data_IF_819849876156
#
_entry.id   IF_819849876156
#
_cell.length_a   1.000
_cell.length_b   1.000
_cell.length_c   1.000
_cell.angle_alpha   90.00
_cell.angle_beta   90.00
_cell.angle_gamma   90.00
#
_symmetry.space_group_name_H-M   'P 1'
#
loop_
_entity.id
_entity.type
_entity.pdbx_description
1 polymer ?
#
# COMPACT_ATOMS: atom_id res chain seq x y z
N UNK A 1 7.02 3.22 22.62
CA UNK A 1 7.12 1.60 22.35
C UNK A 1 7.98 1.32 21.47
N UNK A 2 8.97 0.24 21.68
CA UNK A 2 10.19 0.31 20.57
C UNK A 2 9.88 -0.52 19.12
N UNK A 3 10.54 0.33 17.82
CA UNK A 3 9.64 -0.03 16.92
C UNK A 3 9.81 -1.32 16.30
N UNK A 4 8.57 -1.88 15.87
CA UNK A 4 8.47 -3.43 15.16
C UNK A 4 9.32 -3.24 13.86
N UNK A 5 10.60 -4.43 13.93
CA UNK A 5 11.24 -4.15 12.43
C UNK A 5 10.54 -4.46 11.34
N UNK A 6 10.64 -4.29 10.28
CA UNK A 6 10.43 -4.89 9.26
C UNK A 6 10.85 -5.48 8.31
N UNK A 7 11.52 -6.55 7.76
CA UNK A 7 12.14 -6.82 6.52
C UNK A 7 11.59 -7.35 5.15
N UNK A 8 12.17 -6.42 4.52
CA UNK A 8 11.37 -6.53 3.02
C UNK A 8 12.32 -7.97 2.53
N UNK A 9 11.49 -8.64 1.62
CA UNK A 9 12.32 -9.48 0.34
C UNK A 9 11.86 -9.23 -0.90
N UNK A 10 12.56 -9.41 -1.82
CA UNK A 10 12.29 -9.13 -3.33
C UNK A 10 12.14 -10.38 -4.19
N UNK A 11 11.12 -10.95 -4.03
CA UNK A 11 11.32 -12.49 -5.26
C UNK A 11 11.39 -12.29 -6.63
N UNK A 12 12.53 -12.33 -7.38
CA UNK A 12 12.61 -11.82 -8.91
C UNK A 12 13.00 -10.50 -8.94
N UNK A 13 12.65 -10.54 -10.16
CA UNK A 13 12.99 -8.73 -10.42
C UNK A 13 11.72 -7.78 -10.33
N UNK A 14 11.24 -8.03 -9.17
CA UNK A 14 10.36 -7.06 -9.23
C UNK A 14 10.53 -5.42 -9.30
N UNK A 15 11.68 -5.14 -8.75
CA UNK A 15 12.22 -3.96 -8.62
C UNK A 15 12.01 -2.91 -10.03
N UNK A 16 12.02 -3.99 -11.26
CA UNK A 16 11.71 -3.24 -12.53
C UNK A 16 10.28 -2.49 -12.29
N UNK A 17 8.94 -3.09 -11.34
CA UNK A 17 7.98 -2.47 -11.67
C UNK A 17 7.66 -1.15 -10.24
N UNK A 18 8.56 -1.81 -9.23
CA UNK A 18 8.16 -1.09 -8.00
C UNK A 18 9.39 -0.31 -7.33
N UNK A 19 9.19 0.68 -7.42
CA UNK A 19 10.66 1.37 -6.94
C UNK A 19 10.46 1.25 -4.98
N UNK A 20 11.62 0.23 -4.81
CA UNK A 20 11.51 0.30 -3.55
C UNK A 20 11.96 0.76 -2.42
N UNK A 21 12.67 2.04 -3.35
CA UNK A 21 13.27 3.37 -2.57
C UNK A 21 12.61 4.28 -1.89
N UNK A 22 11.63 4.18 -2.67
CA UNK A 22 10.29 5.27 -2.18
C UNK A 22 9.54 4.07 -0.71
N UNK A 23 9.42 2.73 -0.46
CA UNK A 23 8.94 1.55 0.40
C UNK A 23 10.13 1.69 1.10
N UNK A 24 11.69 1.55 1.30
CA UNK A 24 12.61 1.51 2.29
C UNK A 24 12.57 2.98 3.34
N UNK A 25 12.30 4.14 2.20
CA UNK A 25 12.72 5.67 2.82
C UNK A 25 11.32 5.91 3.67
N UNK A 26 10.35 5.31 3.52
CA UNK A 26 8.97 5.54 4.20
C UNK A 26 9.43 5.31 5.66
N UNK A 27 8.97 6.57 6.34
CA UNK A 27 9.24 7.18 7.54
C UNK A 27 8.08 6.74 8.65
N UNK A 28 7.91 5.57 9.73
CA UNK A 28 6.74 5.45 10.48
C UNK A 28 7.45 5.60 11.58
N UNK A 29 5.97 6.03 12.95
CA UNK A 29 6.42 6.23 13.97
C UNK A 29 5.86 4.57 15.13
N UNK A 30 5.91 3.93 13.99
CA UNK A 30 5.36 2.41 14.72
C UNK A 30 5.67 1.28 14.20
N UNK A 31 6.56 1.64 12.66
CA UNK A 31 7.54 0.16 12.52
C UNK A 31 8.94 1.04 12.29
N UNK A 32 9.70 0.03 11.62
CA UNK A 32 11.03 0.52 10.88
C UNK A 32 11.16 -0.77 9.79
N UNK A 33 11.67 -0.07 8.56
CA UNK A 33 12.01 -0.87 7.33
C UNK A 33 13.73 -1.23 7.24
N UNK A 34 14.65 -2.18 7.87
CA UNK A 34 15.14 -2.29 7.94
C UNK A 34 16.49 -3.18 6.89
N UNK A 35 15.91 -4.17 6.46
CA UNK A 35 16.25 -5.06 5.43
C UNK A 35 15.58 -5.07 4.45
N UNK A 36 16.24 -4.93 3.03
CA UNK A 36 15.87 -5.01 1.78
C UNK A 36 16.67 -6.20 0.84
N UNK A 37 16.20 -7.28 1.10
CA UNK A 37 16.60 -8.47 0.15
C UNK A 37 16.16 -8.83 -0.79
N UNK A 38 16.71 -9.70 -1.77
CA UNK A 38 16.59 -10.35 -2.73
C UNK A 38 16.64 -12.02 -3.01
N UNK A 39 15.49 -12.07 -3.53
CA UNK A 39 15.43 -14.09 -3.67
C UNK A 39 15.67 -14.64 -5.54
N UNK A 40 16.79 -14.49 -5.80
CA UNK A 40 16.70 -15.04 -7.13
C UNK A 40 16.63 -15.83 -7.72
N UNK A 41 16.84 -17.07 -7.05
CA UNK A 41 17.21 -18.45 -7.42
C UNK A 41 15.29 -18.76 -6.66
N UNK A 42 14.67 -18.90 -8.05
CA UNK A 42 13.30 -19.38 -7.84
C UNK A 42 13.46 -20.76 -8.67
N UNK A 43 12.53 -21.70 -7.57
CA UNK A 43 12.39 -23.35 -8.27
C UNK A 43 11.48 -22.86 -9.10
N UNK A 44 11.16 -24.21 -10.01
CA UNK A 44 10.28 -24.48 -10.94
C UNK A 44 8.69 -24.31 -9.84
N UNK A 45 8.15 -23.08 -10.82
CA UNK A 45 6.69 -23.29 -10.58
C UNK A 45 5.63 -24.37 -10.38
N UNK A 46 5.00 -24.98 -9.73
CA UNK A 46 3.63 -25.28 -9.71
C UNK A 46 2.70 -25.51 -11.32
N UNK A 47 2.79 -24.49 -11.34
CA UNK A 47 2.32 -24.31 -13.19
C UNK A 47 3.53 -23.19 -14.07
N UNK A 48 3.86 -23.95 -14.83
CA UNK A 48 4.71 -23.16 -15.79
C UNK A 48 3.99 -23.51 -17.35
N UNK A 49 3.19 -22.79 -17.78
CA UNK A 49 2.62 -22.90 -19.25
C UNK A 49 3.76 -22.54 -20.42
N UNK A 50 5.23 -22.29 -19.97
CA UNK A 50 6.23 -21.93 -20.85
C UNK A 50 5.99 -20.83 -21.35
N UNK A 51 5.05 -19.76 -21.36
CA UNK A 51 5.52 -18.70 -21.89
C UNK A 51 5.28 -17.54 -21.09
N UNK A 52 4.04 -17.08 -20.13
CA UNK A 52 4.01 -16.16 -19.31
C UNK A 52 2.99 -16.24 -18.14
N UNK A 53 2.71 -17.16 -17.44
CA UNK A 53 2.10 -17.59 -16.14
C UNK A 53 2.94 -18.60 -15.40
N UNK A 54 3.72 -17.88 -15.13
CA UNK A 54 4.38 -18.50 -13.65
C UNK A 54 3.20 -18.22 -12.22
N UNK A 55 3.04 -19.60 -11.41
CA UNK A 55 2.30 -19.69 -10.51
C UNK A 55 2.56 -20.46 -9.70
N UNK A 56 2.71 -19.69 -8.06
CA UNK A 56 3.38 -20.19 -7.25
C UNK A 56 2.38 -20.49 -5.79
N UNK A 57 2.43 -21.86 -5.56
CA UNK A 57 1.47 -22.28 -4.39
C UNK A 57 1.96 -21.71 -2.93
N UNK A 58 1.58 -21.42 -2.01
CA UNK A 58 2.10 -21.19 -0.66
C UNK A 58 2.85 -21.71 -0.13
N UNK A 59 3.35 -23.00 -0.38
CA UNK A 59 4.58 -23.59 0.12
C UNK A 59 5.72 -23.60 -1.09
N UNK A 60 5.31 -23.50 -1.97
CA UNK A 60 6.34 -22.76 -3.10
C UNK A 60 7.29 -21.83 -2.28
N UNK A 61 5.94 -20.68 -2.05
CA UNK A 61 6.89 -19.55 -1.87
C UNK A 61 7.58 -19.60 -0.08
N UNK A 62 6.55 -20.11 0.39
CA UNK A 62 7.43 -20.77 2.51
C UNK A 62 8.98 -21.60 1.84
N UNK A 63 9.13 -22.66 1.02
CA UNK A 63 10.61 -22.93 0.87
C UNK A 63 11.54 -21.47 0.44
N UNK A 64 10.85 -20.77 -0.41
CA UNK A 64 11.73 -19.62 -1.16
C UNK A 64 11.71 -18.68 0.01
N UNK A 65 11.46 -19.03 1.02
CA UNK A 65 11.65 -17.76 2.21
C UNK A 65 12.05 -18.98 3.24
N UNK A 66 12.35 -19.90 3.07
CA UNK A 66 12.83 -21.03 4.40
C UNK A 66 14.22 -20.72 4.94
N UNK A 67 15.16 -19.85 4.59
CA UNK A 67 16.84 -19.56 4.97
C UNK A 67 16.03 -18.17 5.42
N UNK A 68 15.29 -17.34 5.25
CA UNK A 68 15.41 -16.27 5.71
C UNK A 68 15.25 -15.97 7.01
N UNK A 69 15.85 -15.32 7.96
CA UNK A 69 15.94 -14.84 9.34
C UNK A 69 15.28 -13.55 9.05
N UNK A 70 14.44 -13.10 10.00
CA UNK A 70 13.84 -11.75 10.10
C UNK A 70 13.80 -11.50 11.95
N UNK A 71 14.16 -10.76 12.76
CA UNK A 71 13.75 -9.79 14.10
C UNK A 71 12.41 -9.48 13.99
N UNK A 72 11.38 -9.85 14.16
CA UNK A 72 10.21 -9.10 13.52
C UNK A 72 9.36 -9.43 12.26
N UNK A 73 9.08 -8.57 11.63
CA UNK A 73 8.13 -9.08 10.32
C UNK A 73 9.02 -9.45 9.05
N UNK A 74 8.89 -10.43 8.73
CA UNK A 74 9.47 -10.59 6.76
C UNK A 74 7.97 -10.26 5.77
N UNK A 75 8.25 -9.24 5.37
CA UNK A 75 7.18 -9.48 3.84
C UNK A 75 7.88 -9.39 2.35
N UNK A 76 7.36 -10.53 1.50
CA UNK A 76 7.88 -10.57 0.72
C UNK A 76 7.06 -9.99 -0.33
N UNK A 77 7.75 -9.81 -1.48
CA UNK A 77 7.12 -8.91 -2.22
C UNK A 77 7.71 -9.77 -3.87
N UNK A 78 6.33 -10.30 -4.86
CA UNK A 78 6.57 -10.63 -5.63
C UNK A 78 5.81 -10.69 -6.99
N UNK A 79 6.15 -10.62 -8.38
CA UNK A 79 5.54 -9.97 -9.75
C UNK A 79 4.77 -11.41 -9.86
N UNK A 80 4.08 -12.58 -9.43
CA UNK A 80 3.75 -13.89 -9.62
C UNK A 80 2.68 -14.60 -9.01
N UNK A 81 1.47 -15.02 -9.86
CA UNK A 81 0.87 -15.32 -9.37
C UNK A 81 0.66 -16.30 -8.14
N UNK A 82 -0.47 -16.14 -6.73
CA UNK A 82 -0.95 -17.62 -6.32
C UNK A 82 -1.76 -18.46 -6.86
N UNK A 83 -2.03 -19.28 -6.55
CA UNK A 83 -2.49 -20.44 -7.17
C UNK A 83 -4.29 -20.12 -7.42
N UNK A 84 -4.38 -19.65 -5.98
CA UNK A 84 -6.00 -18.95 -5.85
C UNK A 84 -6.29 -17.70 -6.58
N UNK A 85 -4.97 -16.86 -7.10
CA UNK A 85 -5.05 -15.59 -7.21
C UNK A 85 -5.75 -14.61 -6.29
N UNK A 86 -5.31 -15.12 -5.30
CA UNK A 86 -5.45 -13.79 -4.38
C UNK A 86 -3.81 -13.11 -3.61
N UNK A 87 -4.11 -12.00 -3.46
CA UNK A 87 -2.92 -11.14 -3.89
C UNK A 87 -2.22 -11.31 -2.40
N UNK A 88 -2.20 -11.70 -1.13
CA UNK A 88 -1.47 -11.87 -0.29
C UNK A 88 -1.51 -12.90 0.83
N UNK A 89 -0.51 -13.76 0.78
CA UNK A 89 -1.14 -14.95 1.57
C UNK A 89 0.08 -14.79 2.77
N UNK A 90 -0.73 -15.27 4.22
CA UNK A 90 0.24 -15.77 4.98
C UNK A 90 1.45 -16.96 4.94
N UNK A 91 2.34 -16.69 5.04
CA UNK A 91 3.42 -18.26 4.60
C UNK A 91 3.92 -18.82 5.63
N UNK A 92 4.60 -18.07 6.89
CA UNK A 92 4.73 -18.81 7.94
C UNK A 92 4.55 -17.60 9.16
N UNK A 93 5.16 -17.96 10.52
CA UNK A 93 4.02 -17.07 11.67
C UNK A 93 4.47 -15.65 11.68
N UNK A 94 5.83 -15.38 11.11
CA UNK A 94 6.19 -14.28 10.72
C UNK A 94 6.52 -13.78 9.50
N UNK A 95 6.31 -14.57 8.27
CA UNK A 95 6.28 -14.06 6.99
C UNK A 95 4.93 -14.22 6.50
N UNK A 96 4.45 -13.23 5.44
CA UNK A 96 3.76 -12.87 4.81
C UNK A 96 4.71 -12.07 3.32
N UNK A 97 3.43 -13.10 2.07
CA UNK A 97 3.93 -12.96 0.60
C UNK A 97 2.72 -12.05 0.26
N UNK A 98 3.30 -10.77 -0.28
CA UNK A 98 2.80 -10.07 -1.46
C UNK A 98 2.90 -10.32 -2.85
N UNK A 99 1.90 -10.48 -3.51
CA UNK A 99 1.98 -10.78 -5.28
C UNK A 99 1.44 -9.48 -5.73
N UNK A 100 2.17 -8.66 -6.83
CA UNK A 100 1.66 -7.26 -7.22
C UNK A 100 1.16 -8.01 -8.58
N UNK A 101 1.18 -9.28 -9.42
CA UNK A 101 0.80 -9.88 -10.58
C UNK A 101 -0.61 -9.26 -11.09
N UNK A 102 -0.63 -8.53 -11.95
CA UNK A 102 -1.85 -7.76 -12.83
C UNK A 102 -2.27 -6.77 -12.05
N UNK A 103 -1.66 -6.13 -10.77
CA UNK A 103 -2.23 -5.16 -9.72
C UNK A 103 -1.82 -3.62 -10.66
N UNK A 104 -0.85 -3.40 -11.54
CA UNK A 104 -0.54 -2.34 -12.19
C UNK A 104 -1.85 -2.01 -13.17
N UNK A 105 -2.11 -2.91 -13.74
CA UNK A 105 -3.82 -2.41 -14.56
C UNK A 105 -4.81 -2.21 -13.68
N UNK A 106 -4.57 -2.58 -12.55
CA UNK A 106 -5.58 -2.11 -11.96
C UNK A 106 -5.82 -1.40 -11.06
N UNK A 107 -4.56 -0.65 -10.62
CA UNK A 107 -4.09 0.76 -9.62
C UNK A 107 -3.95 1.62 -10.88
N UNK A 108 -3.78 1.34 -11.85
CA UNK A 108 -3.31 2.51 -13.25
C UNK A 108 -5.07 3.13 -13.43
N UNK A 109 -5.93 2.48 -13.31
CA UNK A 109 -7.05 3.30 -13.83
C UNK A 109 -7.50 4.01 -12.86
N UNK A 110 -6.75 4.49 -12.01
CA UNK A 110 -6.74 5.74 -11.02
C UNK A 110 -5.58 6.36 -10.44
N UNK A 111 -4.70 6.18 -11.34
CA UNK A 111 -3.37 6.53 -11.20
C UNK A 111 -2.89 6.02 -10.00
N UNK A 112 -3.20 5.40 -9.09
CA UNK A 112 -2.44 4.66 -8.20
C UNK A 112 -1.17 3.45 -8.24
N UNK A 113 -0.11 3.89 -7.15
CA UNK A 113 1.17 3.34 -7.39
C UNK A 113 1.29 2.01 -6.73
N UNK A 114 2.24 1.10 -7.40
CA UNK A 114 2.68 -0.24 -7.05
C UNK A 114 3.17 0.09 -5.15
N UNK A 115 3.53 1.07 -5.31
CA UNK A 115 4.44 1.07 -4.00
C UNK A 115 3.44 1.67 -2.47
N UNK A 116 2.20 2.48 -3.27
CA UNK A 116 1.08 3.08 -2.73
C UNK A 116 0.55 1.43 -1.39
N UNK A 117 -0.02 0.56 -2.85
CA UNK A 117 -0.49 -0.28 -2.35
C UNK A 117 0.48 -1.45 -1.61
N UNK A 118 1.53 -1.47 -1.64
CA UNK A 118 2.63 -2.31 -0.94
C UNK A 118 2.42 -1.56 0.39
N UNK A 119 2.69 -0.28 0.35
CA UNK A 119 2.97 0.27 2.09
C UNK A 119 1.22 0.05 2.71
N UNK A 120 0.32 0.22 2.08
CA UNK A 120 -0.97 -0.40 2.44
C UNK A 120 -0.80 -1.18 3.13
N UNK A 121 -0.56 -2.55 2.38
CA UNK A 121 -0.45 -3.71 2.90
C UNK A 121 0.59 -3.98 4.40
N UNK A 122 1.92 -3.15 3.86
CA UNK A 122 2.58 -3.28 5.26
C UNK A 122 1.95 -2.72 6.57
N UNK A 123 0.88 -1.65 6.73
CA UNK A 123 0.18 -1.62 7.55
C UNK A 123 -1.12 -2.14 7.94
N UNK A 124 -1.41 -3.24 6.98
CA UNK A 124 -2.25 -3.89 7.52
C UNK A 124 -2.21 -5.37 8.08
N UNK A 125 -0.57 -5.55 7.65
CA UNK A 125 0.30 -6.87 8.04
C UNK A 125 1.14 -6.27 9.76
N UNK A 126 0.86 -5.27 9.60
CA UNK A 126 1.56 -4.43 11.49
C UNK A 126 0.43 -4.37 11.82
N UNK A 127 -0.28 -3.91 11.63
CA UNK A 127 -1.54 -4.06 12.22
C UNK A 127 -2.03 -4.96 13.40
N UNK A 128 -2.88 -5.88 12.19
CA UNK A 128 -2.50 -6.84 12.63
C UNK A 128 -1.69 -7.98 13.90
N UNK A 129 -0.35 -7.59 13.06
CA UNK A 129 0.43 -8.40 14.37
C UNK A 129 0.46 -7.40 15.64
N UNK A 130 0.20 -6.51 15.20
CA UNK A 130 -0.27 -5.32 17.09
C UNK A 130 -1.04 -5.62 17.53
N UNK A 131 -2.55 -5.74 17.26
CA UNK A 131 -3.63 -6.38 17.75
C UNK A 131 -3.63 -7.97 18.00
N UNK A 132 -2.38 -8.47 17.18
CA UNK A 132 -2.88 -10.39 17.98
C UNK A 132 -1.67 -10.08 18.87
N UNK A 133 -1.35 -9.23 19.29
CA UNK A 133 0.30 -9.35 19.96
C UNK A 133 1.08 -10.44 20.15
N UNK A 134 1.64 -9.95 18.39
CA UNK A 134 2.73 -10.77 17.84
C UNK A 134 2.37 -12.23 17.30
N UNK A 135 1.00 -12.61 17.51
CA UNK A 135 0.29 -14.17 17.39
C UNK A 135 -0.41 -13.83 16.01
N UNK A 136 0.27 -14.14 14.68
CA UNK A 136 -0.30 -14.15 13.61
C UNK A 136 -1.38 -15.51 13.33
N UNK A 137 -1.11 -16.97 14.53
CA UNK A 137 -1.62 -17.86 14.27
C UNK A 137 -3.24 -17.56 14.81
N UNK A 138 -3.70 -16.70 15.12
CA UNK A 138 -5.33 -15.76 15.69
C UNK A 138 -6.06 -15.69 14.20
N UNK A 139 -7.27 -15.84 13.99
CA UNK A 139 -8.05 -15.65 13.47
C UNK A 139 -8.26 -14.42 12.98
N UNK A 140 -7.59 -14.13 11.86
CA UNK A 140 -7.64 -12.54 11.28
C UNK A 140 -8.56 -12.30 10.81
N UNK A 141 -9.93 -13.35 10.51
CA UNK A 141 -10.92 -12.85 9.73
C UNK A 141 -11.92 -11.94 11.25
N UNK A 142 -11.90 -12.36 11.87
CA UNK A 142 -12.46 -11.57 13.05
C UNK A 142 -12.49 -9.87 12.81
N UNK A 143 -11.71 -9.66 11.58
CA UNK A 143 -11.12 -8.02 11.10
C UNK A 143 -11.98 -8.05 9.67
N UNK A 144 -11.71 -8.71 9.46
CA UNK A 144 -11.77 -8.66 7.68
C UNK A 144 -13.75 -8.67 7.24
N UNK A 145 -13.84 -7.59 6.45
CA UNK A 145 -15.10 -7.22 5.86
C UNK A 145 -15.37 -8.03 4.57
N UNK A 146 -16.67 -8.24 4.42
CA UNK A 146 -16.80 -8.56 2.68
C UNK A 146 -17.32 -7.59 2.14
N UNK A 147 -17.53 -6.13 2.86
CA UNK A 147 -18.08 -5.26 2.38
C UNK A 147 -16.90 -3.92 1.68
N UNK A 148 -17.03 -3.59 0.58
CA UNK A 148 -15.67 -2.97 0.35
C UNK A 148 -16.10 -1.45 1.01
N UNK A 149 -15.35 -0.81 1.64
CA UNK A 149 -15.38 0.46 2.72
C UNK A 149 -14.48 1.34 2.38
N UNK A 150 -13.47 0.98 1.67
CA UNK A 150 -11.86 1.94 1.73
C UNK A 150 -11.09 1.32 2.92
N UNK A 151 -11.35 0.59 3.70
CA UNK A 151 -11.17 -0.16 5.36
C UNK A 151 -9.40 -0.91 4.95
N UNK A 152 -8.75 -0.87 5.84
CA UNK A 152 -7.64 -1.25 6.11
C UNK A 152 -7.72 -3.24 5.85
N UNK A 153 -8.59 -3.59 6.63
CA UNK A 153 -9.59 -4.41 6.94
C UNK A 153 -10.62 -5.51 5.56
N UNK A 154 -10.87 -4.29 4.67
CA UNK A 154 -11.82 -5.06 3.48
C UNK A 154 -11.18 -6.00 2.71
N UNK A 155 -12.02 -7.12 2.21
CA UNK A 155 -11.80 -8.35 1.90
C UNK A 155 -11.80 -8.04 0.30
N UNK A 156 -10.94 -7.51 -0.54
CA UNK A 156 -10.93 -7.47 -2.06
C UNK A 156 -11.01 -8.98 -2.77
N UNK A 157 -12.06 -9.46 -2.46
CA UNK A 157 -12.47 -10.66 -3.35
C UNK A 157 -12.28 -10.18 -4.91
N UNK A 158 -12.77 -9.15 -5.21
CA UNK A 158 -12.62 -8.46 -6.47
C UNK A 158 -11.44 -7.67 -6.55
N UNK A 159 -10.15 -8.10 -7.81
CA UNK A 159 -9.28 -6.95 -7.84
C UNK A 159 -9.46 -5.86 -7.97
N UNK A 160 -10.57 -5.19 -8.43
CA UNK A 160 -10.96 -4.30 -8.49
C UNK A 160 -11.09 -3.05 -6.99
N UNK A 161 -12.07 -4.02 -6.35
CA UNK A 161 -12.08 -3.29 -4.59
C UNK A 161 -10.91 -2.94 -4.42
N UNK A 162 -9.60 -3.14 -4.45
CA UNK A 162 -7.98 -2.86 -4.40
C UNK A 162 -8.03 -1.57 -4.39
N UNK A 163 -8.67 -0.71 -5.49
CA UNK A 163 -8.53 0.38 -5.69
C UNK A 163 -8.77 1.42 -4.28
N UNK A 164 -10.36 1.14 -3.69
CA UNK A 164 -10.87 1.89 -2.46
C UNK A 164 -9.75 2.33 -1.02
N UNK A 165 -9.65 0.33 -1.17
CA UNK A 165 -8.76 0.81 0.31
C UNK A 165 -7.46 1.04 -0.09
N UNK A 166 -6.85 1.57 -1.35
CA UNK A 166 -5.37 1.84 -1.82
C UNK A 166 -5.25 3.30 -1.39
N UNK A 167 -6.36 4.08 -2.78
CA UNK A 167 -6.20 5.47 -2.90
C UNK A 167 -6.36 5.92 -1.53
N UNK A 168 -7.03 5.92 -0.64
CA UNK A 168 -7.48 6.48 0.89
C UNK A 168 -7.43 5.32 1.98
N UNK A 169 -6.81 4.70 2.34
CA UNK A 169 -6.65 3.66 2.88
C UNK A 169 -7.25 4.23 4.90
N UNK A 170 -8.68 3.65 5.49
CA UNK A 170 -8.76 4.13 6.42
C UNK A 170 -8.96 2.77 7.73
N UNK A 171 -8.89 3.42 8.69
CA UNK A 171 -9.79 2.18 9.67
C UNK A 171 -11.38 2.66 9.73
N UNK A 172 -12.20 1.74 9.46
CA UNK A 172 -13.78 1.99 9.49
C UNK A 172 -14.53 1.81 11.10
N UNK A 173 -15.30 2.66 11.51
CA UNK A 173 -15.85 2.75 13.03
C UNK A 173 -15.93 1.14 13.21
N UNK A 174 -16.45 0.77 12.69
CA UNK A 174 -16.79 -1.35 12.81
C UNK A 174 -15.18 -1.86 13.23
N UNK A 175 -14.20 -1.43 12.44
CA UNK A 175 -12.86 -1.90 12.66
C UNK A 175 -11.93 -1.11 14.04
N UNK A 176 -12.57 0.15 14.10
CA UNK A 176 -11.82 0.67 15.10
C UNK A 176 -12.34 0.43 16.98
N UNK A 177 -14.07 -0.02 17.05
CA UNK A 177 -14.91 -0.82 17.91
C UNK A 177 -14.41 -2.22 18.24
N UNK A 178 -13.75 -2.85 17.10
CA UNK A 178 -13.19 -4.13 17.52
C UNK A 178 -11.62 -3.63 18.33
N UNK A 179 -10.69 -3.12 17.87
CA UNK A 179 -9.41 -2.62 17.94
C UNK A 179 -9.57 -2.39 19.22
N UNK A 180 -10.41 -1.15 19.75
CA UNK A 180 -10.78 -0.50 21.17
C UNK A 180 -10.86 -1.62 22.44
N UNK A 181 -11.51 -3.06 21.57
CA UNK A 181 -11.80 -3.86 22.68
C UNK A 181 -10.74 -5.30 22.77
N UNK A 182 -9.59 -4.86 22.21
CA UNK A 182 -8.10 -5.27 22.13
C UNK A 182 -7.35 -4.72 22.98
N UNK A 183 -6.35 -5.05 23.89
CA UNK A 183 -4.78 -4.90 24.14
C UNK A 183 -4.23 -4.34 23.58
N UNK A 184 -4.49 -2.93 23.24
CA UNK A 184 -3.02 -2.40 22.20
C UNK A 184 -2.61 -0.99 22.79
N UNK A 185 -1.20 -0.71 22.21
CA UNK A 185 -0.98 0.86 22.79
C UNK A 185 -1.71 1.82 22.84
N UNK A 186 -1.72 2.89 23.54
CA UNK A 186 -2.67 3.94 24.11
C UNK A 186 -2.55 4.97 22.33
N UNK A 187 -1.83 5.19 22.09
CA UNK A 187 -1.09 6.32 20.99
C UNK A 187 -1.32 5.12 19.72
N UNK A 188 -1.87 4.03 19.14
CA UNK A 188 -1.73 3.05 18.46
C UNK A 188 -2.95 3.40 17.14
N UNK A 189 -3.71 3.85 17.42
CA UNK A 189 -5.47 4.24 16.50
C UNK A 189 -4.55 5.29 16.21
N UNK A 190 -4.13 6.37 16.95
CA UNK A 190 -4.07 8.02 16.55
C UNK A 190 -2.82 7.82 15.89
N UNK A 191 -1.56 7.16 16.07
CA UNK A 191 -0.72 7.16 14.95
C UNK A 191 -1.01 6.79 14.03
N UNK A 192 -1.63 5.40 13.51
CA UNK A 192 -2.11 4.54 12.25
C UNK A 192 -2.82 5.51 11.42
N UNK A 193 -3.74 5.65 11.99
CA UNK A 193 -4.53 6.42 11.33
C UNK A 193 -4.16 7.87 10.63
N UNK A 194 -3.18 8.83 11.07
CA UNK A 194 -2.44 9.42 10.91
C UNK A 194 -1.69 9.25 9.84
N UNK A 195 -0.93 7.99 9.92
CA UNK A 195 -0.15 7.68 8.94
C UNK A 195 -0.48 7.08 7.80
N UNK A 196 -1.77 6.49 7.57
CA UNK A 196 -2.74 6.06 6.76
C UNK A 196 -3.05 7.28 5.72
N UNK A 197 -3.43 8.06 6.10
CA UNK A 197 -4.13 9.53 5.52
C UNK A 197 -2.55 10.12 4.93
N UNK A 198 -1.56 9.78 5.39
CA UNK A 198 -0.09 9.81 4.05
C UNK A 198 -0.05 9.55 3.07
N UNK A 199 -0.56 8.18 2.94
CA UNK A 199 -0.53 7.58 1.59
C UNK A 199 -1.48 7.86 0.94
N UNK A 200 -0.72 8.44 0.28
CA UNK A 200 -1.50 9.59 -0.91
C UNK A 200 -1.02 9.37 -2.49
N UNK A 201 -1.82 9.59 -3.43
CA UNK A 201 -1.32 9.69 -4.64
C UNK A 201 -0.25 11.26 -4.81
N UNK A 202 0.67 11.24 -6.05
CA UNK A 202 1.34 12.57 -5.89
C UNK A 202 0.28 13.57 -6.09
N UNK A 203 0.51 14.69 -5.57
CA UNK A 203 -0.38 15.93 -6.02
C UNK A 203 -0.50 16.38 -7.68
N UNK A 204 0.38 16.18 -8.52
CA UNK A 204 0.43 16.22 -9.98
C UNK A 204 -0.52 15.36 -10.20
N UNK A 205 -0.52 14.15 -10.32
CA UNK A 205 -1.24 13.08 -10.40
C UNK A 205 -3.05 13.35 -9.99
N UNK A 206 -3.07 13.71 -8.86
CA UNK A 206 -4.30 14.23 -8.46
C UNK A 206 -4.91 15.43 -9.31
N UNK A 207 -4.18 16.25 -9.30
CA UNK A 207 -4.25 17.46 -10.39
C UNK A 207 -5.05 17.20 -11.94
N UNK A 208 -4.04 15.97 -12.31
CA UNK A 208 -4.30 15.36 -13.75
C UNK A 208 -5.58 14.69 -13.76
N UNK A 209 -6.04 14.17 -12.96
CA UNK A 209 -7.42 12.72 -12.89
C UNK A 209 -8.63 13.96 -12.54
N UNK A 210 -8.16 15.11 -11.79
CA UNK A 210 -9.17 16.19 -11.37
C UNK A 210 -9.46 16.87 -12.91
N UNK A 211 -8.58 17.39 -14.09
CA UNK A 211 -8.60 17.69 -14.75
C UNK A 211 -9.21 16.76 -16.32
N UNK A 212 -9.17 15.63 -15.86
CA UNK A 212 -9.53 15.02 -17.30
C UNK A 212 -11.14 14.21 -16.46
N UNK A 213 -11.40 14.28 -15.34
CA UNK A 213 -12.60 14.30 -14.79
C UNK A 213 -13.92 15.42 -15.48
N UNK A 214 -13.31 16.65 -14.78
CA UNK A 214 -13.81 18.07 -14.99
C UNK A 214 -13.25 18.85 -16.04
N UNK A 215 -13.20 18.78 -17.18
CA UNK A 215 -12.47 19.53 -18.38
C UNK A 215 -13.43 20.80 -17.93
N UNK A 216 -14.30 20.84 -18.39
CA UNK A 216 -14.89 22.36 -18.52
C UNK A 216 -14.67 23.08 -16.65
N UNK A 217 -15.04 22.58 -16.09
CA UNK A 217 -14.67 23.52 -14.71
C UNK A 217 -13.10 23.53 -14.42
N UNK A 218 -12.00 22.76 -14.89
CA UNK A 218 -10.53 23.06 -14.76
C UNK A 218 -10.79 24.18 -16.11
N UNK A 219 -11.39 24.07 -17.01
CA UNK A 219 -11.07 25.83 -18.10
C UNK A 219 -12.01 26.98 -17.05
N UNK A 220 -12.48 26.93 -16.29
CA UNK A 220 -13.60 28.20 -15.62
C UNK A 220 -11.91 28.23 -14.54
N UNK A 221 -11.89 27.32 -14.48
CA UNK A 221 -10.76 27.50 -12.67
C UNK A 221 -9.20 28.45 -13.49
N UNK A 222 -9.57 28.00 -14.95
CA UNK A 222 -7.85 28.82 -15.57
C UNK A 222 -7.89 30.01 -15.80
N UNK A 223 -9.63 30.26 -16.37
CA UNK A 223 -9.96 31.90 -16.83
C UNK A 223 -9.64 32.77 -15.57
N UNK A 224 -10.16 32.19 -14.53
CA UNK A 224 -10.67 32.98 -13.05
C UNK A 224 -9.32 32.96 -12.39
N UNK A 225 -8.26 32.27 -12.78
CA UNK A 225 -7.06 32.17 -11.73
C UNK A 225 -6.32 33.24 -12.78
N UNK A 226 -6.21 32.76 -14.09
CA UNK A 226 -5.41 33.77 -15.11
C UNK A 226 -5.71 35.12 -14.79
N UNK A 227 -7.39 35.64 -15.08
CA UNK A 227 -7.64 37.29 -15.05
C UNK A 227 -7.16 37.32 -13.25
N UNK A 228 -7.15 36.90 -12.71
CA UNK A 228 -6.67 37.10 -10.81
C UNK A 228 -5.15 37.15 -10.84
N UNK A 229 -4.18 36.57 -11.99
CA UNK A 229 -2.99 37.04 -11.61
C UNK A 229 -2.87 38.26 -12.58
N UNK A 230 -3.81 38.37 -13.49
CA UNK A 230 -3.74 40.11 -14.26
C UNK A 230 -3.95 40.93 -13.55
N UNK A 231 -5.00 41.18 -12.59
CA UNK A 231 -5.44 41.77 -11.92
C UNK A 231 -4.06 42.29 -10.65
N UNK A 232 -3.92 41.03 -10.40
CA UNK A 232 -2.44 41.30 -8.86
C UNK A 232 -1.50 41.78 -9.13
N UNK A 233 -0.63 41.27 -11.20
CA UNK A 233 0.33 41.62 -11.63
C UNK A 233 -0.13 43.51 -11.59
N UNK A 234 -1.41 43.60 -12.19
CA UNK A 234 -1.48 45.34 -12.56
C UNK A 234 -1.45 46.04 -10.97
N UNK A 235 -2.23 44.92 -10.35
CA UNK A 235 -1.77 46.04 -8.69
C UNK A 235 -0.22 45.95 -8.23
N UNK A 236 0.77 44.88 -8.68
CA UNK A 236 1.94 45.22 -7.86
C UNK A 236 3.01 46.18 -8.89
N UNK A 237 2.67 45.81 -10.11
CA UNK A 237 2.75 47.05 -11.13
C UNK A 237 2.81 48.69 -10.77
N UNK A 238 1.11 48.65 -10.34
CA UNK A 238 1.48 50.51 -9.02
C UNK A 238 2.18 50.29 -8.18
N UNK A 239 2.42 49.76 -7.24
CA UNK A 239 2.76 49.69 -5.87
C UNK A 239 4.94 49.81 -6.83
N UNK A 240 5.11 49.53 -6.99
CA UNK A 240 6.61 49.29 -7.47
C UNK A 240 6.70 50.74 -8.52
N UNK A 241 6.13 51.45 -9.04
CA UNK A 241 6.02 52.28 -10.03
C UNK A 241 5.79 53.23 -9.45
N UNK A 242 4.85 53.38 -8.19
CA UNK A 242 4.54 54.18 -7.45
C UNK A 242 3.71 55.24 -8.00
N UNK A 243 2.14 55.55 -7.32
CA UNK A 243 1.79 56.60 -7.32
C UNK A 243 2.98 57.75 -7.30
#
# INVERSE_FOLDING_TARGET
>A
MPKVKIKIIMIGHIDRIVNFDLIKNHTSELFSIEGLDRKNDLPPPSKNDGYLDVVYSVDEVKSILSDVNCDGICIAVMNYKFLDNFYMHRISENKICISVSNLEYVLAKKDISLENFILKNIYEIFALYTIFNSDFSANVNEFTHEDTRGCLFDLNGDKNDIIYNTEKPIICDECLSRINKKTIPDDFIKIITKELNNIKKPWLKSVELFIKKYPLLSILITIVFSTSINILSSFIWKLINGT
#
